data_IF_041428098719
#
_entry.id   IF_041428098719
#
_cell.length_a   1.000
_cell.length_b   1.000
_cell.length_c   1.000
_cell.angle_alpha   90.00
_cell.angle_beta   90.00
_cell.angle_gamma   90.00
#
_symmetry.space_group_name_H-M   'P 1'
#
loop_
_entity.id
_entity.type
_entity.pdbx_description
1 polymer ?
#
# COMPACT_ATOMS: atom_id res chain seq x y z
N UNK A 1 -10.70 -9.67 -20.50
CA UNK A 1 -9.33 -9.61 -21.19
C UNK A 1 -8.61 -10.51 -19.48
N UNK A 2 -7.47 -11.23 -20.21
CA UNK A 2 -7.47 -12.34 -19.01
C UNK A 2 -6.08 -11.25 -18.42
N UNK A 3 -5.97 -11.19 -16.74
CA UNK A 3 -5.09 -10.44 -16.31
C UNK A 3 -3.23 -11.18 -16.60
N UNK A 4 -3.03 -12.07 -17.46
CA UNK A 4 -2.00 -12.16 -17.86
C UNK A 4 -1.57 -11.35 -19.43
N UNK A 5 -2.34 -10.60 -20.06
CA UNK A 5 -2.28 -10.04 -21.38
C UNK A 5 -2.00 -8.54 -20.89
N UNK A 6 -1.81 -7.76 -19.95
CA UNK A 6 -1.79 -6.18 -18.94
C UNK A 6 0.00 -6.92 -18.17
N UNK A 7 0.45 -7.59 -17.76
CA UNK A 7 1.97 -7.59 -18.00
C UNK A 7 2.40 -7.07 -18.11
N UNK A 8 2.56 -5.69 -18.08
CA UNK A 8 3.91 -4.77 -18.90
C UNK A 8 4.84 -5.36 -19.49
N UNK A 9 5.53 -5.66 -19.73
CA UNK A 9 6.95 -5.19 -20.15
C UNK A 9 7.51 -4.41 -19.82
N UNK A 10 8.07 -4.85 -18.31
CA UNK A 10 8.56 -3.92 -17.15
C UNK A 10 10.24 -3.92 -18.16
N UNK A 11 10.08 -2.36 -18.68
CA UNK A 11 11.65 -1.65 -19.04
C UNK A 11 12.75 -2.53 -18.05
N UNK A 12 13.83 -2.52 -18.36
CA UNK A 12 15.30 -3.01 -17.55
C UNK A 12 15.74 -2.39 -16.32
N UNK A 13 14.88 -1.26 -16.61
CA UNK A 13 15.20 -0.09 -15.14
C UNK A 13 13.83 0.27 -14.27
N UNK A 14 12.59 0.04 -14.61
CA UNK A 14 11.89 0.41 -14.17
C UNK A 14 11.71 -0.57 -12.51
N UNK A 15 11.05 0.09 -11.28
CA UNK A 15 11.29 -1.07 -10.21
C UNK A 15 10.24 -1.71 -10.27
N UNK A 16 10.42 -3.16 -9.65
CA UNK A 16 9.65 -4.16 -9.52
C UNK A 16 8.80 -3.77 -8.54
N UNK A 17 7.29 -3.54 -9.13
CA UNK A 17 5.79 -3.23 -8.13
C UNK A 17 4.95 -3.91 -7.38
N UNK A 18 5.49 -3.99 -6.26
CA UNK A 18 4.19 -4.92 -5.33
C UNK A 18 3.40 -4.17 -4.99
N UNK A 19 2.15 -4.22 -4.74
CA UNK A 19 1.00 -4.25 -4.06
C UNK A 19 0.23 -4.98 -3.05
N UNK A 20 0.86 -4.54 -1.60
CA UNK A 20 0.46 -5.03 -0.52
C UNK A 20 -0.94 -4.45 0.06
N UNK A 21 -1.93 -4.91 0.31
CA UNK A 21 -3.01 -4.94 0.65
C UNK A 21 -3.80 -6.06 2.24
N UNK A 22 -5.16 -5.83 2.37
CA UNK A 22 -5.55 -6.75 3.56
C UNK A 22 -6.49 -5.93 4.20
N UNK A 23 -7.11 -6.11 5.29
CA UNK A 23 -8.74 -5.94 5.48
C UNK A 23 -8.20 -5.34 6.68
N UNK A 24 -9.00 -4.15 7.42
CA UNK A 24 -8.48 -3.80 9.13
C UNK A 24 -7.88 -4.44 9.66
N UNK A 25 -7.49 -4.13 10.72
CA UNK A 25 -7.05 -5.18 11.76
C UNK A 25 -6.12 -5.85 11.16
N UNK A 26 -5.63 -6.71 9.75
CA UNK A 26 -5.29 -8.01 9.11
C UNK A 26 -4.10 -7.71 9.61
N UNK A 27 -3.01 -6.76 10.00
CA UNK A 27 -1.72 -7.11 10.02
C UNK A 27 -0.68 -6.46 9.10
N UNK A 28 -1.01 -5.86 8.15
CA UNK A 28 -0.55 -5.42 6.87
C UNK A 28 0.64 -4.39 7.41
N UNK A 29 0.18 -3.52 8.19
CA UNK A 29 1.51 -2.81 8.62
C UNK A 29 3.01 -3.23 9.67
N UNK A 30 2.47 -4.35 9.89
CA UNK A 30 3.33 -5.38 10.43
C UNK A 30 4.29 -5.89 9.52
N UNK A 31 3.87 -6.75 8.80
CA UNK A 31 4.29 -6.74 7.61
C UNK A 31 5.36 -5.56 6.38
N UNK A 32 4.65 -4.61 6.35
CA UNK A 32 5.29 -4.00 5.80
C UNK A 32 6.54 -3.33 6.78
N UNK A 33 6.81 -3.31 7.61
CA UNK A 33 7.70 -3.02 8.53
C UNK A 33 8.64 -3.64 8.67
N UNK A 34 8.56 -5.07 8.57
CA UNK A 34 9.31 -6.58 8.48
C UNK A 34 10.14 -6.25 6.98
N UNK A 35 9.18 -5.47 6.13
CA UNK A 35 9.74 -5.65 4.50
C UNK A 35 10.50 -4.56 4.71
N UNK A 36 10.39 -3.32 4.93
CA UNK A 36 11.45 -1.90 5.45
C UNK A 36 12.75 -2.39 5.84
N UNK A 37 12.74 -3.41 7.03
CA UNK A 37 13.96 -3.83 8.07
C UNK A 37 14.96 -4.62 7.09
N UNK A 38 14.05 -5.56 6.05
CA UNK A 38 14.72 -6.31 4.95
C UNK A 38 15.41 -5.62 3.46
N UNK A 39 15.03 -4.10 3.52
CA UNK A 39 15.30 -3.16 2.81
C UNK A 39 14.47 -2.66 1.64
N UNK A 40 13.30 -3.60 1.78
CA UNK A 40 12.04 -2.64 0.99
C UNK A 40 12.08 -1.36 0.92
N UNK A 41 12.08 -0.36 -0.27
CA UNK A 41 11.37 0.77 -0.65
C UNK A 41 9.48 1.06 -0.42
N UNK A 42 9.19 1.31 0.64
CA UNK A 42 7.41 1.28 0.53
C UNK A 42 7.20 2.35 0.76
N UNK A 43 6.19 2.64 -0.08
CA UNK A 43 5.47 3.80 -0.47
C UNK A 43 4.00 3.32 0.10
N UNK A 44 3.31 4.76 0.80
CA UNK A 44 2.13 4.85 2.12
C UNK A 44 1.27 5.05 0.81
N UNK A 45 0.35 4.79 0.46
CA UNK A 45 -0.99 5.51 -0.19
C UNK A 45 -1.76 6.64 0.34
N UNK A 46 -2.24 6.23 1.71
CA UNK A 46 -2.83 7.09 2.42
C UNK A 46 -1.92 8.32 2.72
N UNK A 47 -0.40 8.33 2.76
CA UNK A 47 0.07 9.01 2.84
C UNK A 47 0.54 10.09 1.99
N UNK A 48 1.06 9.74 0.65
CA UNK A 48 0.36 9.89 -0.60
C UNK A 48 -0.91 10.83 -0.93
N UNK A 49 -1.78 10.15 -0.81
CA UNK A 49 -3.01 11.18 -0.32
C UNK A 49 -3.13 12.02 0.15
N UNK A 50 -2.80 11.81 1.25
CA UNK A 50 -2.19 13.25 2.31
C UNK A 50 -2.22 14.21 1.55
N UNK A 51 -0.49 14.00 0.76
CA UNK A 51 0.06 14.97 0.52
C UNK A 51 -0.42 15.21 -1.16
N UNK A 52 -0.83 14.88 -1.69
CA UNK A 52 -1.67 15.01 -2.55
C UNK A 52 -2.79 16.10 -2.50
N UNK A 53 -3.16 16.67 -1.20
CA UNK A 53 -4.35 17.54 -0.70
C UNK A 53 -3.56 18.90 0.16
N UNK A 54 -2.39 18.40 0.44
CA UNK A 54 -1.71 19.54 1.05
C UNK A 54 -2.02 20.97 0.89
N UNK A 55 -1.77 21.91 1.93
CA UNK A 55 -2.34 23.14 1.47
C UNK A 55 -1.31 23.71 0.31
N UNK A 56 -1.83 24.73 -0.64
CA UNK A 56 -1.63 25.34 -1.67
C UNK A 56 -1.05 24.37 -2.84
N UNK A 57 -1.85 22.93 -2.74
CA UNK A 57 -1.95 22.02 -3.90
C UNK A 57 -3.14 22.32 -4.92
N UNK A 58 -3.39 22.11 -6.25
CA UNK A 58 -4.32 22.08 -7.00
C UNK A 58 -5.29 21.51 -6.75
N UNK A 59 -5.46 20.18 -6.09
CA UNK A 59 -6.42 19.61 -5.77
C UNK A 59 -7.01 20.02 -4.35
N UNK A 60 -6.23 20.55 -3.37
CA UNK A 60 -7.18 21.26 -2.40
C UNK A 60 -8.01 22.39 -2.77
N UNK A 61 -7.09 22.99 -3.84
CA UNK A 61 -8.15 24.53 -4.49
C UNK A 61 -9.34 23.66 -5.20
N UNK A 62 -9.11 22.80 -5.83
CA UNK A 62 -10.61 22.41 -6.69
C UNK A 62 -11.49 21.52 -5.54
N UNK A 63 -10.78 20.91 -4.21
CA UNK A 63 -11.81 20.34 -3.09
C UNK A 63 -12.84 21.57 -2.63
N UNK A 64 -11.73 22.39 -2.37
CA UNK A 64 -12.95 23.88 -1.86
C UNK A 64 -13.93 24.42 -2.70
N UNK A 65 -13.11 24.51 -4.05
CA UNK A 65 -14.31 24.95 -4.82
C UNK A 65 -15.81 23.83 -5.24
N UNK A 66 -15.12 22.55 -4.93
CA UNK A 66 -16.36 21.89 -5.00
C UNK A 66 -17.37 21.53 -4.03
N UNK A 67 -16.53 21.51 -3.12
CA UNK A 67 -17.33 21.14 -1.31
C UNK A 67 -17.69 22.38 -0.53
N UNK A 68 -17.35 23.50 -1.28
CA UNK A 68 -17.02 24.46 0.14
C UNK A 68 -15.82 24.84 0.69
N UNK A 69 -15.61 26.02 1.48
CA UNK A 69 -14.35 26.90 1.86
C UNK A 69 -14.81 26.11 3.00
N UNK A 70 -16.45 25.48 3.52
CA UNK A 70 -16.04 25.17 5.29
C UNK A 70 -14.91 23.73 5.48
N UNK A 71 -14.51 23.34 4.57
CA UNK A 71 -13.90 22.50 4.21
C UNK A 71 -12.49 22.47 4.28
N UNK A 72 -11.81 23.98 4.62
CA UNK A 72 -10.69 24.18 5.11
C UNK A 72 -10.42 24.67 6.79
N UNK A 73 -9.80 24.89 7.30
CA UNK A 73 -9.69 24.84 8.43
C UNK A 73 -9.09 26.98 8.31
N UNK A 74 -8.63 27.29 9.27
CA UNK A 74 -7.88 29.33 9.83
C UNK A 74 -6.97 28.72 8.69
N UNK A 75 -6.07 27.95 8.41
CA UNK A 75 -4.75 28.21 7.87
C UNK A 75 -4.74 27.87 6.86
N UNK A 76 -5.85 27.43 6.02
CA UNK A 76 -5.97 26.89 4.96
C UNK A 76 -5.58 25.65 4.50
N UNK A 77 -5.41 25.04 5.48
CA UNK A 77 -5.59 23.27 5.03
C UNK A 77 -6.55 22.94 5.14
N UNK A 78 -6.65 21.19 4.83
CA UNK A 78 -7.94 20.76 4.57
C UNK A 78 -8.63 20.59 6.11
N UNK A 79 -9.34 20.58 6.32
CA UNK A 79 -10.33 19.79 7.33
C UNK A 79 -11.27 18.63 7.21
N UNK A 80 -10.34 17.33 7.07
CA UNK A 80 -10.62 16.26 6.81
C UNK A 80 -11.72 16.15 7.46
N UNK A 81 -12.01 16.33 8.88
CA UNK A 81 -13.13 15.65 9.34
C UNK A 81 -14.22 16.12 8.83
N UNK A 82 -14.34 17.58 7.97
CA UNK A 82 -15.49 18.30 7.50
C UNK A 82 -16.06 17.20 6.50
N UNK A 83 -15.24 17.52 5.61
CA UNK A 83 -14.67 16.86 4.27
C UNK A 83 -15.41 15.22 4.63
N UNK A 84 -14.85 14.55 5.37
CA UNK A 84 -15.34 13.59 5.70
C UNK A 84 -17.00 13.25 5.97
N UNK A 85 -17.31 13.62 6.80
CA UNK A 85 -18.90 13.98 6.76
C UNK A 85 -19.78 13.99 5.67
N UNK A 86 -19.16 14.93 5.19
CA UNK A 86 -19.89 15.08 3.85
C UNK A 86 -19.86 14.04 2.38
N UNK A 87 -18.88 13.24 2.30
CA UNK A 87 -18.68 12.30 1.38
C UNK A 87 -18.79 10.65 1.87
N UNK A 88 -19.21 10.61 3.25
CA UNK A 88 -19.31 9.63 3.89
C UNK A 88 -21.29 9.26 3.71
N UNK A 89 -21.92 10.57 3.81
CA UNK A 89 -23.36 10.86 3.63
C UNK A 89 -23.48 10.74 1.87
N UNK A 90 -22.88 10.62 1.33
CA UNK A 90 -23.15 10.79 -0.51
C UNK A 90 -21.99 10.35 -1.39
N UNK A 91 -22.57 9.00 -1.96
CA UNK A 91 -21.24 8.24 -2.69
C UNK A 91 -20.93 8.85 -4.01
N UNK A 92 -22.07 9.79 -4.34
CA UNK A 92 -21.84 10.68 -5.60
C UNK A 92 -20.61 12.33 -4.85
N UNK A 93 -20.61 12.47 -4.55
CA UNK A 93 -19.69 13.70 -3.29
C UNK A 93 -18.59 13.00 -3.13
N UNK A 94 -18.61 11.53 -3.01
CA UNK A 94 -17.11 10.82 -2.73
C UNK A 94 -16.53 10.33 -3.82
N UNK A 95 -17.71 9.96 -4.99
CA UNK A 95 -16.77 9.52 -6.58
C UNK A 95 -16.25 11.39 -7.40
N UNK A 96 -16.82 12.28 -6.72
CA UNK A 96 -16.09 13.46 -6.98
C UNK A 96 -14.85 14.04 -6.24
N UNK A 97 -14.62 13.43 -5.10
CA UNK A 97 -13.41 13.78 -4.62
C UNK A 97 -12.36 13.09 -4.76
N UNK A 98 -13.01 11.01 -4.83
CA UNK A 98 -12.05 10.65 -5.80
C UNK A 98 -11.30 11.20 -7.29
N UNK A 99 -12.29 11.62 -8.14
CA UNK A 99 -11.93 12.00 -9.41
C UNK A 99 -10.70 13.23 -9.17
N UNK A 100 -10.66 13.77 -7.88
CA UNK A 100 -9.94 15.15 -8.12
C UNK A 100 -8.83 14.57 -7.77
N UNK A 101 -8.66 13.76 -6.65
CA UNK A 101 -7.60 13.24 -6.10
C UNK A 101 -6.59 12.18 -6.51
N UNK A 102 -7.37 11.07 -6.96
CA UNK A 102 -6.62 10.41 -7.65
C UNK A 102 -5.58 10.47 -8.52
N UNK A 103 -5.62 11.67 -10.26
CA UNK A 103 -5.10 12.06 -10.74
C UNK A 103 -3.67 12.48 -10.28
N UNK A 104 -3.81 13.42 -8.82
CA UNK A 104 -2.87 13.88 -8.10
C UNK A 104 -1.72 13.14 -7.29
N UNK A 105 -2.29 11.68 -7.34
CA UNK A 105 -1.73 10.28 -6.22
C UNK A 105 -0.99 9.92 -7.61
N UNK A 106 -1.31 9.31 -9.07
CA UNK A 106 -0.80 8.79 -9.73
C UNK A 106 0.35 10.07 -10.49
N UNK A 107 0.33 11.34 -10.35
CA UNK A 107 1.66 12.21 -10.74
C UNK A 107 2.64 12.35 -9.41
N UNK A 108 2.31 12.33 -8.31
CA UNK A 108 2.95 12.18 -7.32
C UNK A 108 3.70 10.55 -7.06
N UNK A 109 3.05 9.95 -7.56
CA UNK A 109 3.53 8.30 -7.45
C UNK A 109 5.29 7.91 -7.84
N UNK A 110 5.78 8.43 -8.66
CA UNK A 110 6.81 8.38 -9.40
C UNK A 110 8.20 9.21 -8.53
N UNK A 111 7.62 10.53 -7.89
CA UNK A 111 8.09 10.77 -7.19
C UNK A 111 8.30 10.24 -5.38
N UNK A 112 7.26 9.52 -5.13
CA UNK A 112 7.37 8.98 -3.75
C UNK A 112 8.27 7.38 -4.03
N UNK A 113 7.79 6.82 -5.06
CA UNK A 113 8.38 5.42 -5.61
C UNK A 113 9.89 5.77 -5.59
N UNK A 114 10.47 7.26 -6.13
CA UNK A 114 12.33 7.63 -6.15
C UNK A 114 12.74 7.92 -4.96
N UNK A 115 11.59 8.85 -3.70
CA UNK A 115 12.18 8.98 -2.72
C UNK A 115 12.33 7.63 -1.62
N UNK A 116 11.14 6.62 -1.84
CA UNK A 116 11.32 5.38 -0.74
C UNK A 116 12.22 4.66 -1.40
N UNK A 117 12.84 4.15 -2.63
CA UNK A 117 14.07 4.05 -2.99
C UNK A 117 15.65 4.16 -2.68
N UNK A 118 15.26 5.84 -2.92
CA UNK A 118 16.82 6.72 -2.43
C UNK A 118 17.01 6.16 -0.66
N UNK A 119 15.53 6.69 0.38
CA UNK A 119 15.48 6.25 2.02
C UNK A 119 15.90 4.44 2.20
N UNK A 120 15.56 3.85 0.92
CA UNK A 120 15.90 2.07 1.25
C UNK A 120 17.53 2.20 1.00
N UNK A 121 18.09 2.76 -0.15
CA UNK A 121 19.24 2.57 -0.18
C UNK A 121 20.37 3.32 0.37
N UNK A 122 19.55 4.28 1.36
CA UNK A 122 21.06 4.97 2.55
C UNK A 122 20.37 4.21 3.70
N UNK A 123 19.22 3.18 4.48
CA UNK A 123 19.16 2.81 5.14
C UNK A 123 20.38 1.45 4.91
N UNK A 124 20.46 0.98 3.60
CA UNK A 124 21.18 -0.55 3.42
C UNK A 124 22.55 0.15 3.40
N UNK A 125 22.97 1.25 3.31
CA UNK A 125 24.42 2.09 3.28
C UNK A 125 25.18 2.30 4.96
N UNK A 126 23.49 2.92 5.69
CA UNK A 126 23.91 3.01 6.88
C UNK A 126 24.09 1.68 7.59
N UNK A 127 23.42 0.34 7.44
CA UNK A 127 23.77 -0.90 8.17
C UNK A 127 25.40 -1.18 8.34
N UNK A 128 25.46 -1.87 9.45
CA UNK A 128 26.65 -2.93 9.61
C UNK A 128 26.86 -3.70 8.47
N UNK A 129 28.08 -3.85 8.44
CA UNK A 129 28.50 -4.93 6.96
C UNK A 129 27.92 -6.19 7.43
N UNK A 130 27.45 -6.99 8.60
CA UNK A 130 27.07 -7.84 9.02
C UNK A 130 25.57 -8.07 8.34
N UNK A 131 25.15 -6.67 7.99
CA UNK A 131 23.52 -6.96 8.00
C UNK A 131 23.30 -6.39 6.21
N UNK A 132 24.35 -6.12 5.96
CA UNK A 132 25.04 -6.22 4.10
C UNK A 132 24.84 -7.14 3.81
N UNK A 133 23.65 -7.23 3.49
CA UNK A 133 23.77 -8.80 2.42
C UNK A 133 24.04 -8.14 1.01
N UNK A 134 25.37 -8.69 0.87
CA UNK A 134 25.76 -9.28 -0.87
C UNK A 134 24.61 -9.94 -1.13
N UNK A 135 24.21 -9.80 -2.66
CA UNK A 135 23.34 -10.67 -3.33
C UNK A 135 23.87 -12.10 -2.67
N UNK A 136 23.32 -13.09 -2.57
CA UNK A 136 24.39 -14.67 -2.67
C UNK A 136 24.20 -14.85 -4.04
N UNK A 137 25.26 -14.97 -4.23
CA UNK A 137 25.85 -15.42 -5.86
C UNK A 137 26.04 -14.39 -6.89
N UNK A 138 26.87 -13.81 -6.76
CA UNK A 138 27.22 -12.92 -8.26
C UNK A 138 26.28 -12.62 -9.08
N UNK A 139 25.14 -12.21 -8.98
CA UNK A 139 23.63 -11.83 -9.53
C UNK A 139 24.45 -10.21 -8.83
N UNK A 140 24.44 -9.43 -10.30
CA UNK A 140 24.44 -7.69 -10.50
C UNK A 140 23.72 -7.10 -9.45
N UNK A 141 23.46 -5.98 -9.48
CA UNK A 141 23.03 -5.07 -8.73
C UNK A 141 21.29 -5.03 -8.26
N UNK A 142 21.33 -5.37 -6.72
CA UNK A 142 19.97 -5.90 -6.73
C UNK A 142 18.39 -4.78 -7.37
N UNK A 143 17.12 -5.59 -8.02
CA UNK A 143 16.56 -4.81 -8.83
C UNK A 143 15.71 -4.14 -7.65
N UNK A 144 15.39 -2.91 -7.98
CA UNK A 144 14.79 -1.94 -7.25
C UNK A 144 13.40 -2.88 -7.37
N UNK A 145 12.94 -2.74 -5.73
CA UNK A 145 11.40 -3.25 -5.40
C UNK A 145 10.61 -2.38 -4.72
N UNK A 146 9.70 -1.71 -5.13
CA UNK A 146 8.90 -0.56 -4.46
C UNK A 146 7.43 -1.28 -4.23
N UNK A 147 7.14 -1.20 -2.83
CA UNK A 147 5.85 -2.21 -2.52
C UNK A 147 5.20 -0.45 -1.90
N UNK A 148 3.98 -0.56 -2.75
CA UNK A 148 2.61 0.29 -2.54
C UNK A 148 2.14 -0.23 -1.48
N UNK A 149 1.79 0.19 0.03
CA UNK A 149 0.43 -0.35 0.78
C UNK A 149 -0.78 0.53 0.53
N UNK A 150 -1.57 -0.14 0.14
CA UNK A 150 -2.71 0.14 -0.28
C UNK A 150 -3.90 -0.50 0.50
N UNK A 151 -5.08 0.23 1.58
CA UNK A 151 -5.77 -0.68 1.85
C UNK A 151 -7.19 -1.00 1.12
N UNK A 152 -7.38 0.07 0.30
CA UNK A 152 -8.55 -0.18 -0.65
C UNK A 152 -7.99 -1.16 -1.90
N UNK A 153 -6.87 -1.47 -1.94
CA UNK A 153 -6.53 -2.00 -3.41
C UNK A 153 -7.24 -2.32 -4.55
N UNK A 154 -8.51 -3.58 -4.27
CA UNK A 154 -8.66 -4.27 -5.01
C UNK A 154 -10.33 -3.29 -5.42
N UNK A 155 -11.00 -2.62 -4.17
CA UNK A 155 -12.06 -1.97 -4.11
C UNK A 155 -12.40 -0.74 -5.48
N UNK A 156 -10.86 -0.20 -5.45
CA UNK A 156 -10.31 0.77 -6.34
C UNK A 156 -9.80 0.44 -7.92
N UNK A 157 -10.01 -0.39 -7.95
CA UNK A 157 -9.40 -1.73 -9.05
C UNK A 157 -8.05 -1.00 -9.50
N UNK A 158 -7.16 -0.73 -8.75
CA UNK A 158 -5.65 -0.25 -8.43
C UNK A 158 -4.43 -1.48 -8.93
N UNK A 159 -5.23 -2.66 -8.52
CA UNK A 159 -4.38 -4.22 -8.74
C UNK A 159 -3.63 -4.28 -10.12
N UNK A 160 -4.30 -4.32 -11.13
CA UNK A 160 -3.41 -4.37 -12.43
C UNK A 160 -2.60 -3.73 -12.84
N UNK A 161 -2.17 -2.39 -11.79
CA UNK A 161 -0.93 -1.78 -11.99
C UNK A 161 0.63 -1.99 -11.01
N UNK A 162 0.65 -3.39 -10.40
CA UNK A 162 1.55 -3.91 -9.99
C UNK A 162 1.91 -5.36 -10.60
N UNK A 163 3.12 -5.50 -10.34
CA UNK A 163 3.55 -6.66 -10.97
C UNK A 163 3.31 -8.22 -10.09
N UNK A 164 2.99 -7.89 -8.82
CA UNK A 164 2.49 -8.81 -7.84
C UNK A 164 1.60 -8.02 -7.10
N UNK A 165 0.86 -8.69 -6.22
CA UNK A 165 -0.43 -8.05 -5.34
C UNK A 165 -0.16 -9.12 -3.93
N UNK A 166 0.05 -8.72 -2.80
CA UNK A 166 -0.23 -9.39 -1.64
C UNK A 166 -0.77 -9.24 -1.24
N UNK A 167 -1.92 -10.53 -0.14
CA UNK A 167 -2.96 -9.97 0.30
C UNK A 167 -2.45 -10.41 2.02
N UNK A 168 -2.80 -9.42 2.59
CA UNK A 168 -2.13 -9.85 4.28
C UNK A 168 -3.61 -10.14 5.11
N UNK A 169 -3.82 -11.83 5.37
CA UNK A 169 -5.18 -11.85 5.53
C UNK A 169 -5.28 -12.59 6.82
N UNK A 170 -6.14 -12.29 8.01
CA UNK A 170 -6.39 -12.63 9.06
C UNK A 170 -7.95 -13.02 9.73
N UNK A 171 -8.25 -14.25 10.24
CA UNK A 171 -9.41 -14.63 10.63
C UNK A 171 -10.39 -12.85 11.09
N UNK A 172 -11.69 -13.34 10.89
CA UNK A 172 -12.41 -12.12 10.80
C UNK A 172 -12.80 -11.74 12.83
N UNK A 173 -12.56 -12.80 13.61
CA UNK A 173 -12.82 -12.77 14.70
C UNK A 173 -10.96 -12.23 15.79
N UNK A 174 -10.24 -12.40 15.22
CA UNK A 174 -8.90 -12.06 15.30
C UNK A 174 -8.96 -10.28 14.96
N UNK A 175 -9.49 -10.23 13.64
CA UNK A 175 -9.59 -8.49 13.89
C UNK A 175 -10.28 -7.92 14.27
N UNK A 176 -11.62 -8.45 14.93
CA UNK A 176 -12.75 -8.04 15.49
C UNK A 176 -11.82 -7.55 16.81
N UNK A 177 -11.12 -8.84 17.83
CA UNK A 177 -10.65 -9.00 19.03
C UNK A 177 -9.11 -7.64 18.90
N UNK A 178 -8.29 -7.48 18.15
CA UNK A 178 -7.85 -6.39 17.81
C UNK A 178 -8.15 -4.71 17.38
N UNK A 179 -9.22 -4.85 16.71
CA UNK A 179 -10.12 -3.11 17.04
C UNK A 179 -10.99 -2.97 18.09
N UNK A 180 -11.32 -4.21 18.71
CA UNK A 180 -11.70 -3.95 20.48
C UNK A 180 -10.67 -3.49 21.66
N UNK A 181 -10.07 -4.41 21.11
CA UNK A 181 -8.65 -4.38 22.92
C UNK A 181 -7.19 -3.49 22.14
N UNK A 182 -7.38 -3.47 21.20
CA UNK A 182 -5.45 -2.57 20.94
C UNK A 182 -6.08 -1.61 20.27
N UNK A 183 -7.09 -1.26 19.61
CA UNK A 183 -7.81 0.35 19.31
C UNK A 183 -8.66 0.85 20.33
N UNK A 184 -9.55 0.04 21.14
CA UNK A 184 -10.38 0.96 21.64
C UNK A 184 -11.81 0.90 21.09
N UNK A 185 -11.52 0.02 20.20
CA UNK A 185 -13.02 0.71 19.40
C UNK A 185 -14.17 -0.13 19.77
N UNK A 186 -15.56 0.42 19.84
CA UNK A 186 -17.02 -0.19 20.43
C UNK A 186 -17.05 -0.96 19.34
N UNK A 187 -16.80 -2.45 20.01
CA UNK A 187 -17.68 -3.51 19.24
C UNK A 187 -18.90 -3.36 17.87
N UNK A 188 -19.53 -2.87 18.21
CA UNK A 188 -20.28 -2.65 17.01
C UNK A 188 -20.12 -1.72 16.01
N UNK A 189 -19.23 -0.39 16.61
CA UNK A 189 -18.28 0.29 15.20
C UNK A 189 -17.32 -0.89 14.60
N UNK A 190 -16.96 -2.06 15.19
CA UNK A 190 -15.84 -2.39 14.74
C UNK A 190 -16.00 -3.58 13.52
N UNK A 191 -17.77 -4.28 14.04
CA UNK A 191 -18.18 -4.92 13.05
C UNK A 191 -18.50 -4.27 12.39
N UNK A 192 -18.93 -3.08 12.37
CA UNK A 192 -19.31 -2.27 11.02
C UNK A 192 -18.44 -1.96 9.89
N UNK A 193 -17.26 -1.18 10.39
CA UNK A 193 -16.07 -1.15 9.74
C UNK A 193 -15.33 -2.71 9.22
N UNK A 194 -15.10 -3.66 9.63
CA UNK A 194 -14.85 -5.13 8.88
C UNK A 194 -15.97 -4.87 7.70
N UNK A 195 -17.53 -5.15 7.78
CA UNK A 195 -18.47 -5.16 7.24
C UNK A 195 -18.46 -4.49 5.75
N UNK A 196 -17.70 -3.18 5.72
CA UNK A 196 -17.83 -2.32 4.72
C UNK A 196 -16.94 -2.25 3.82
N UNK A 197 -15.83 -3.53 4.32
CA UNK A 197 -14.79 -3.69 3.20
C UNK A 197 -15.40 -5.12 2.08
N UNK A 198 -14.50 -5.42 1.47
CA UNK A 198 -14.65 -6.43 0.49
C UNK A 198 -14.15 -7.40 1.43
N UNK A 199 -15.28 -8.92 1.40
CA UNK A 199 -14.88 -9.81 2.03
C UNK A 199 -13.38 -10.65 1.58
N UNK A 200 -12.58 -10.93 2.58
CA UNK A 200 -11.22 -11.57 2.63
C UNK A 200 -10.96 -12.52 1.71
N UNK A 201 -12.02 -13.64 1.22
CA UNK A 201 -12.00 -14.45 0.50
C UNK A 201 -11.70 -13.86 -0.99
N UNK A 202 -12.81 -12.65 -1.25
CA UNK A 202 -12.22 -12.27 -2.37
C UNK A 202 -11.16 -11.35 -2.87
N UNK A 203 -10.51 -10.96 -1.97
CA UNK A 203 -9.02 -10.54 -1.83
C UNK A 203 -8.41 -11.60 -2.01
N UNK A 204 -8.13 -12.37 -1.47
CA UNK A 204 -7.25 -13.56 -1.69
C UNK A 204 -7.53 -14.33 -2.20
N UNK A 205 -8.71 -14.64 -3.44
CA UNK A 205 -8.86 -15.48 -4.50
C UNK A 205 -8.58 -14.34 -5.66
N UNK A 206 -7.78 -13.20 -5.55
CA UNK A 206 -7.36 -11.89 -6.19
C UNK A 206 -5.99 -11.96 -6.15
N UNK A 207 -5.65 -12.20 -5.30
CA UNK A 207 -3.81 -12.46 -5.23
C UNK A 207 -2.90 -12.95 -5.48
N UNK A 208 -1.59 -12.68 -5.65
CA UNK A 208 -0.47 -13.51 -6.65
C UNK A 208 -0.21 -14.44 -4.97
N UNK A 209 -0.38 -13.38 -4.02
CA UNK A 209 0.61 -14.53 -2.74
C UNK A 209 -0.29 -13.87 -1.34
N UNK A 210 -0.51 -14.70 -0.34
CA UNK A 210 -1.13 -14.66 0.76
C UNK A 210 -0.51 -14.86 1.54
N UNK A 211 -0.13 -14.04 2.83
CA UNK A 211 0.71 -13.62 3.89
C UNK A 211 -0.82 -14.06 4.97
N UNK A 212 -0.77 -14.96 5.94
CA UNK A 212 -1.77 -15.93 6.55
C UNK A 212 -1.21 -15.24 8.25
N UNK A 213 -2.15 -13.95 8.83
CA UNK A 213 -2.33 -13.67 10.02
C UNK A 213 -2.72 -14.43 11.21
N UNK A 214 -3.03 -15.73 11.11
CA UNK A 214 -3.40 -16.68 12.36
C UNK A 214 -2.72 -17.04 13.23
N UNK A 215 -1.99 -16.51 13.24
CA UNK A 215 -0.92 -17.39 14.86
C UNK A 215 -0.40 -16.33 15.60
N UNK A 216 1.27 -16.18 15.68
CA UNK A 216 1.82 -15.22 16.31
C UNK A 216 2.04 -14.54 15.74
N UNK A 217 2.47 -13.05 16.27
CA UNK A 217 3.19 -11.99 15.66
C UNK A 217 4.62 -12.35 15.04
N UNK A 218 5.02 -13.42 15.92
CA UNK A 218 6.66 -14.11 15.34
C UNK A 218 6.32 -14.80 14.04
N UNK A 219 5.60 -15.20 13.83
CA UNK A 219 5.13 -16.40 12.67
C UNK A 219 4.72 -15.42 11.96
N UNK A 220 3.35 -14.32 12.02
CA UNK A 220 3.59 -13.16 11.15
C UNK A 220 5.00 -12.79 10.40
N UNK A 221 6.22 -12.28 11.28
CA UNK A 221 7.20 -12.15 10.69
C UNK A 221 8.03 -13.17 10.28
N UNK A 222 7.97 -14.22 10.52
CA UNK A 222 8.63 -15.11 9.73
C UNK A 222 8.00 -15.35 8.42
N UNK A 223 6.34 -15.80 8.13
CA UNK A 223 5.58 -15.73 6.97
C UNK A 223 5.87 -14.43 5.91
N UNK A 224 6.70 -13.26 6.90
CA UNK A 224 6.57 -11.79 6.12
C UNK A 224 8.01 -12.09 5.42
N UNK A 225 8.89 -12.84 6.01
CA UNK A 225 10.18 -12.94 5.42
C UNK A 225 10.54 -13.42 4.36
N UNK A 226 9.89 -14.71 4.42
CA UNK A 226 9.50 -15.87 3.75
C UNK A 226 8.80 -15.27 2.29
N UNK A 227 7.68 -14.49 2.21
CA UNK A 227 7.26 -13.75 1.07
C UNK A 227 7.90 -12.66 0.73
N UNK A 228 8.97 -11.79 1.12
CA UNK A 228 9.86 -10.99 1.21
C UNK A 228 10.95 -11.79 -0.01
N UNK A 229 11.64 -12.77 0.07
CA UNK A 229 12.66 -13.72 -0.28
C UNK A 229 11.79 -14.40 -1.47
N UNK A 230 10.45 -14.64 -1.77
CA UNK A 230 9.82 -15.20 -2.73
C UNK A 230 9.77 -13.83 -3.68
N UNK A 231 9.66 -12.75 -3.19
CA UNK A 231 9.28 -11.65 -4.09
C UNK A 231 10.28 -11.02 -4.69
N UNK A 232 11.70 -11.27 -4.15
CA UNK A 232 12.97 -10.85 -4.50
C UNK A 232 13.35 -11.92 -6.01
N UNK A 233 12.76 -13.45 -5.99
CA UNK A 233 13.27 -14.18 -6.45
C UNK A 233 12.47 -14.02 -7.63
N UNK A 234 11.21 -13.73 -7.52
CA UNK A 234 10.36 -12.91 -8.58
C UNK A 234 10.82 -11.86 -9.34
N UNK A 235 10.85 -10.69 -8.93
CA UNK A 235 11.50 -9.97 -9.52
C UNK A 235 12.84 -10.17 -10.27
N UNK A 236 14.10 -10.48 -9.94
CA UNK A 236 15.09 -11.22 -10.34
C UNK A 236 14.54 -12.41 -11.96
N UNK A 237 13.64 -13.10 -11.89
CA UNK A 237 13.08 -13.72 -13.13
C UNK A 237 11.87 -12.82 -13.89
N UNK A 238 11.32 -11.83 -13.59
CA UNK A 238 11.07 -10.73 -14.36
C UNK A 238 12.21 -9.65 -14.89
N UNK A 239 12.96 -9.54 -14.52
CA UNK A 239 14.18 -8.60 -15.14
C UNK A 239 14.99 -9.49 -16.64
N UNK A 240 15.39 -10.90 -16.07
CA UNK A 240 16.33 -11.54 -17.02
C UNK A 240 15.08 -11.80 -18.09
N UNK A 241 13.95 -12.24 -17.97
CA UNK A 241 13.07 -11.78 -19.05
C UNK A 241 12.91 -10.88 -20.15
N UNK A 242 13.31 -9.91 -19.04
CA UNK A 242 12.91 -8.07 -20.10
C UNK A 242 14.16 -8.21 -20.86
N UNK A 243 15.29 -8.39 -20.11
CA UNK A 243 16.96 -8.69 -21.05
C UNK A 243 17.50 -9.60 -22.04
N UNK A 244 16.26 -10.65 -22.49
CA UNK A 244 16.50 -11.47 -23.29
C UNK A 244 15.62 -10.92 -24.14
#
# INVERSE_FOLDING_TARGET
MSRDAVKRATSARAPYRVGLTGNIAGGKSEVAAVWRDLGAAVVDADALARRAVERGSDALRTIAEEFGEDVLVADGSLDRAALARIVFADPERRRRLEAIVHPQVVRLRPLAEREALAEADAARRGAPDAARRAPADGAGEPLPIVVHDIPLLFETGLETGFDEVVVVDAPEDARLERLVELRGMEPRQALQRIASQMPSEDKVARADRVIRNDASLQELRTRAAEAWRAIEAAARTARERAGA
#
